data_IF_683655552594
#
_entry.id   IF_683655552594
#
_cell.length_a   1.000
_cell.length_b   1.000
_cell.length_c   1.000
_cell.angle_alpha   90.00
_cell.angle_beta   90.00
_cell.angle_gamma   90.00
#
_symmetry.space_group_name_H-M   'P 1'
#
loop_
_entity.id
_entity.type
_entity.pdbx_description
1 polymer ?
#
# COMPACT_ATOMS: atom_id res chain seq x y z
N UNK A 1 7.76 -8.96 -29.80
CA UNK A 1 6.88 -7.94 -29.16
C UNK A 1 7.65 -7.44 -28.86
N UNK A 2 7.50 -5.75 -29.26
CA UNK A 2 8.31 -4.74 -29.14
C UNK A 2 8.83 -4.59 -27.60
N UNK A 3 9.72 -3.63 -27.36
CA UNK A 3 10.59 -3.78 -25.81
C UNK A 3 9.75 -2.53 -25.05
N UNK A 4 8.79 -1.85 -26.22
CA UNK A 4 7.71 -0.64 -25.48
C UNK A 4 6.35 -1.34 -24.45
N UNK A 5 6.07 -2.25 -25.40
CA UNK A 5 4.68 -3.48 -24.95
C UNK A 5 4.87 -3.52 -23.51
N UNK A 6 5.91 -3.90 -23.02
CA UNK A 6 6.07 -4.43 -21.50
C UNK A 6 6.10 -3.30 -20.80
N UNK A 7 7.03 -2.05 -21.29
CA UNK A 7 6.89 -1.12 -20.33
C UNK A 7 5.50 -0.11 -19.64
N UNK A 8 4.52 -0.22 -20.74
CA UNK A 8 3.56 0.48 -20.11
C UNK A 8 2.51 -0.58 -19.49
N UNK A 9 2.78 -2.19 -19.48
CA UNK A 9 1.93 -3.09 -18.85
C UNK A 9 3.01 -3.12 -17.28
N UNK A 10 4.60 -2.81 -17.41
CA UNK A 10 4.63 -2.34 -15.96
C UNK A 10 4.46 -1.63 -15.13
N UNK A 11 4.35 -0.36 -16.03
CA UNK A 11 3.50 0.93 -15.03
C UNK A 11 2.13 0.47 -15.14
N UNK A 12 1.47 0.04 -15.49
CA UNK A 12 -0.51 -0.34 -15.15
C UNK A 12 -0.10 -1.22 -13.97
N UNK A 13 0.65 -2.41 -13.95
CA UNK A 13 1.13 -3.02 -12.93
C UNK A 13 1.36 -2.37 -11.27
N UNK A 14 2.10 -1.52 -11.53
CA UNK A 14 2.61 -0.52 -10.47
C UNK A 14 1.74 0.25 -9.81
N UNK A 15 0.51 0.60 -10.83
CA UNK A 15 -0.61 1.41 -10.49
C UNK A 15 -1.38 0.54 -9.79
N UNK A 16 -1.66 -0.55 -10.54
CA UNK A 16 -1.82 -1.50 -9.46
C UNK A 16 -1.91 -1.61 -8.18
N UNK A 17 -0.72 -1.94 -7.83
CA UNK A 17 0.19 -2.12 -6.35
C UNK A 17 -0.11 -1.24 -6.10
N UNK A 18 0.01 -0.32 -6.12
CA UNK A 18 -0.57 1.04 -5.71
C UNK A 18 -1.82 1.35 -4.88
N UNK A 19 -2.52 1.22 -6.01
CA UNK A 19 -3.82 1.42 -6.03
C UNK A 19 -4.53 0.29 -4.53
N UNK A 20 -3.90 -1.05 -4.49
CA UNK A 20 -4.13 -2.00 -4.07
C UNK A 20 -3.62 -2.16 -2.57
N UNK A 21 -2.07 -1.07 -2.31
CA UNK A 21 -1.73 -0.97 -0.97
C UNK A 21 -2.34 0.14 -0.83
N UNK A 22 -2.70 1.32 -1.06
CA UNK A 22 -3.57 2.70 -0.93
C UNK A 22 -4.75 2.24 -0.25
N UNK A 23 -5.72 1.22 -0.62
CA UNK A 23 -6.88 0.89 -0.16
C UNK A 23 -6.95 -0.05 1.01
N UNK A 24 -6.17 -1.03 0.96
CA UNK A 24 -5.77 -1.85 2.37
C UNK A 24 -4.83 -1.02 3.39
N UNK A 25 -4.45 -0.15 3.49
CA UNK A 25 -3.95 1.00 4.08
C UNK A 25 -5.51 1.72 4.62
N UNK A 26 -6.09 2.65 4.08
CA UNK A 26 -7.03 2.99 4.19
C UNK A 26 -7.79 2.40 5.07
N UNK A 27 -8.29 1.35 4.44
CA UNK A 27 -9.08 0.09 5.59
C UNK A 27 -8.25 -0.48 6.77
N UNK A 28 -7.52 -0.44 7.42
CA UNK A 28 -6.56 -0.70 8.12
C UNK A 28 -6.83 0.44 8.85
N UNK A 29 -6.57 1.91 8.48
CA UNK A 29 -6.67 3.22 9.36
C UNK A 29 -8.03 3.21 10.04
N UNK A 30 -9.33 3.28 9.16
CA UNK A 30 -10.73 2.50 9.28
C UNK A 30 -10.80 1.90 10.24
N UNK A 31 -10.04 0.56 10.53
CA UNK A 31 -10.10 -0.16 11.45
C UNK A 31 -9.77 0.15 12.82
N UNK A 32 -8.46 0.68 12.86
CA UNK A 32 -7.99 1.22 13.92
C UNK A 32 -8.98 2.68 14.66
N UNK A 33 -9.39 3.38 13.55
CA UNK A 33 -10.37 4.57 14.29
C UNK A 33 -11.85 4.20 14.60
N UNK A 34 -12.92 2.70 14.41
CA UNK A 34 -13.61 2.18 14.76
C UNK A 34 -13.29 1.50 16.22
N UNK A 35 -12.48 0.90 15.77
CA UNK A 35 -12.16 -0.27 17.21
C UNK A 35 -10.89 0.46 18.10
N UNK A 36 -10.63 1.76 18.11
CA UNK A 36 -9.32 2.31 19.12
C UNK A 36 -9.75 1.87 20.66
N UNK A 37 -10.94 1.77 20.75
CA UNK A 37 -11.49 1.27 22.01
C UNK A 37 -11.59 -0.05 22.98
N UNK A 38 -11.99 -1.43 21.86
CA UNK A 38 -11.64 -2.47 21.50
C UNK A 38 -10.24 -3.27 21.77
N UNK A 39 -9.31 -2.66 20.91
CA UNK A 39 -8.29 -3.91 20.51
C UNK A 39 -7.17 -3.46 21.48
N UNK A 40 -6.60 -4.82 21.33
CA UNK A 40 -5.38 -4.37 22.44
C UNK A 40 -4.60 -3.78 22.01
N UNK A 41 -3.41 -2.80 22.60
CA UNK A 41 -2.03 -2.17 22.37
C UNK A 41 -1.22 -3.03 21.30
N UNK A 42 -0.76 -4.54 21.84
CA UNK A 42 -0.31 -5.28 21.05
C UNK A 42 -1.26 -5.31 19.60
N UNK A 43 -1.87 -5.66 19.29
CA UNK A 43 -3.21 -5.97 17.81
C UNK A 43 -2.71 -3.88 17.35
N UNK A 44 -2.88 -3.22 17.45
CA UNK A 44 -3.05 -1.94 17.59
C UNK A 44 -1.58 -1.49 16.99
N UNK A 45 -0.60 -1.94 17.61
CA UNK A 45 0.99 -1.70 17.39
C UNK A 45 1.66 -2.64 16.01
N UNK A 46 0.88 -4.18 16.01
CA UNK A 46 1.24 -4.40 14.64
C UNK A 46 0.19 -4.28 13.30
N UNK A 47 -0.83 -3.31 13.42
CA UNK A 47 -1.47 -2.95 12.53
C UNK A 47 -0.57 -1.61 11.86
N UNK A 48 -0.69 -0.58 12.90
CA UNK A 48 0.77 0.46 12.66
C UNK A 48 1.66 0.11 11.88
N UNK A 49 2.68 -0.50 12.74
CA UNK A 49 3.48 -1.46 12.07
C UNK A 49 3.52 -1.87 10.61
N UNK A 50 2.31 -2.06 9.92
CA UNK A 50 2.32 -2.62 8.91
C UNK A 50 1.64 -1.72 8.15
N UNK A 51 1.24 -0.73 8.49
CA UNK A 51 0.70 0.71 7.67
C UNK A 51 2.07 1.46 7.49
N UNK A 52 2.90 1.55 8.05
CA UNK A 52 4.19 2.40 8.29
C UNK A 52 5.03 1.35 6.48
N UNK A 53 4.97 0.32 6.71
CA UNK A 53 5.65 -0.44 5.44
C UNK A 53 4.83 -0.68 4.39
N UNK A 54 3.47 -0.27 4.32
CA UNK A 54 2.48 0.19 3.28
C UNK A 54 2.90 1.26 2.73
N UNK A 55 3.21 2.21 3.44
CA UNK A 55 3.68 3.49 3.10
C UNK A 55 4.80 3.68 1.90
N UNK A 56 5.70 2.99 2.80
CA UNK A 56 7.35 2.67 1.96
C UNK A 56 7.10 2.02 0.94
N UNK A 57 6.22 0.75 0.62
CA UNK A 57 5.74 0.47 -0.45
C UNK A 57 5.18 1.03 -1.36
N UNK A 58 4.72 2.09 -1.48
CA UNK A 58 3.59 2.54 -1.89
C UNK A 58 5.09 3.82 -2.71
N UNK A 59 5.48 4.33 -1.74
CA UNK A 59 6.65 5.25 -2.24
C UNK A 59 7.79 4.35 -3.36
N UNK A 60 8.23 3.15 -2.82
CA UNK A 60 8.91 2.61 -3.73
C UNK A 60 8.02 2.14 -5.08
N UNK A 61 7.11 1.93 -5.31
CA UNK A 61 5.84 2.07 -6.60
C UNK A 61 5.84 3.43 -7.36
N UNK A 62 5.32 3.80 -6.06
CA UNK A 62 5.66 5.86 -6.95
C UNK A 62 7.13 5.90 -7.79
N UNK A 63 8.07 5.64 -7.35
CA UNK A 63 9.68 5.85 -7.70
C UNK A 63 9.52 5.44 -8.99
N UNK A 64 9.21 4.07 -8.49
CA UNK A 64 9.44 3.07 -9.79
C UNK A 64 8.81 3.38 -10.86
N UNK A 65 7.68 3.81 -10.69
CA UNK A 65 6.37 4.09 -12.08
C UNK A 65 6.91 5.55 -12.52
N UNK A 66 7.66 6.35 -11.91
CA UNK A 66 9.03 8.01 -12.24
C UNK A 66 9.61 7.74 -12.88
N UNK A 67 10.14 6.31 -12.80
CA UNK A 67 11.77 5.97 -13.66
C UNK A 67 11.37 5.36 -14.84
#
# INVERSE_FOLDING_TARGET
MSKTDNRVDYKAHLQEHIDHTAANLKEAEDYLDEHAGEITAVKKHIIEAKNDRRKESIEGFIAGKNS
#
